data_IF_194424883670
#
_entry.id   IF_194424883670
#
_cell.length_a   1.000
_cell.length_b   1.000
_cell.length_c   1.000
_cell.angle_alpha   90.00
_cell.angle_beta   90.00
_cell.angle_gamma   90.00
#
_symmetry.space_group_name_H-M   'P 1'
#
loop_
_entity.id
_entity.type
_entity.pdbx_description
1 polymer ?
#
# COMPACT_ATOMS: atom_id res chain seq x y z
N UNK A 1 36.29 0.85 7.14
CA UNK A 1 34.66 0.85 7.11
C UNK A 1 34.20 -0.11 7.98
N UNK A 2 33.55 0.16 9.32
CA UNK A 2 33.03 -0.63 9.80
C UNK A 2 32.54 -1.81 9.40
N UNK A 3 33.22 -3.19 10.32
CA UNK A 3 32.53 -4.64 10.40
C UNK A 3 31.15 -4.68 10.98
N UNK A 4 30.57 -5.69 9.83
CA UNK A 4 28.80 -6.02 10.63
C UNK A 4 29.21 -6.97 11.65
N UNK A 5 28.93 -6.17 12.96
CA UNK A 5 29.12 -7.35 14.23
C UNK A 5 27.56 -7.97 14.57
N UNK A 6 26.47 -7.60 14.05
CA UNK A 6 25.34 -8.67 13.63
C UNK A 6 24.89 -8.42 12.60
N UNK A 7 24.88 -9.72 12.03
CA UNK A 7 23.57 -9.48 10.48
C UNK A 7 22.25 -10.15 10.56
N UNK A 8 21.42 -9.64 10.29
CA UNK A 8 19.60 -9.79 10.37
C UNK A 8 19.52 -11.00 9.22
N UNK A 9 18.49 -12.22 9.53
CA UNK A 9 18.37 -12.81 8.25
C UNK A 9 17.26 -11.80 7.43
N UNK A 10 16.45 -11.09 8.22
CA UNK A 10 15.31 -10.47 6.76
C UNK A 10 15.40 -8.94 7.86
N UNK A 11 15.29 -8.06 6.90
CA UNK A 11 14.47 -6.76 7.16
C UNK A 11 13.83 -6.34 6.31
N UNK A 12 12.22 -5.87 7.28
CA UNK A 12 11.27 -5.37 6.45
C UNK A 12 11.22 -3.33 6.48
N UNK A 13 11.28 -2.79 5.31
CA UNK A 13 10.95 -1.45 5.16
C UNK A 13 9.78 -1.37 5.54
N UNK A 14 9.28 -0.63 6.43
CA UNK A 14 7.20 0.07 6.51
C UNK A 14 6.75 -1.08 7.17
N UNK A 15 5.61 0.01 8.12
CA UNK A 15 4.92 -0.75 9.22
C UNK A 15 3.63 -0.42 8.63
N UNK A 16 3.09 -0.39 7.53
CA UNK A 16 1.98 -0.41 7.17
C UNK A 16 1.15 -1.88 7.19
N UNK A 17 0.29 -2.16 6.24
CA UNK A 17 -0.31 -3.59 5.98
C UNK A 17 0.41 -4.30 5.45
N UNK A 18 1.03 -3.98 4.39
CA UNK A 18 2.27 -4.66 3.86
C UNK A 18 3.41 -5.28 4.73
N UNK A 19 3.50 -4.30 5.27
CA UNK A 19 5.00 -4.97 6.37
C UNK A 19 4.61 -5.72 7.44
N UNK A 20 3.28 -5.39 7.83
CA UNK A 20 3.08 -6.08 9.15
C UNK A 20 2.64 -7.48 8.77
N UNK A 21 2.29 -8.06 7.22
CA UNK A 21 1.69 -9.43 7.01
C UNK A 21 3.06 -9.75 6.47
N UNK A 22 4.29 -9.03 5.76
CA UNK A 22 5.35 -9.65 5.56
C UNK A 22 5.85 -10.14 6.66
N UNK A 23 5.94 -9.45 8.15
CA UNK A 23 6.56 -9.43 9.52
C UNK A 23 6.38 -10.99 9.63
N UNK A 24 5.01 -10.84 9.95
CA UNK A 24 4.39 -11.99 10.16
C UNK A 24 4.66 -13.05 9.47
N UNK A 25 4.21 -13.19 8.35
CA UNK A 25 4.94 -14.55 7.60
C UNK A 25 6.48 -14.85 7.61
N UNK A 26 7.19 -13.98 7.72
CA UNK A 26 8.53 -14.48 8.09
C UNK A 26 8.81 -15.26 9.40
N UNK A 27 7.83 -14.76 10.33
CA UNK A 27 8.26 -14.92 11.63
C UNK A 27 7.44 -16.37 11.89
N UNK A 28 6.32 -16.58 11.41
CA UNK A 28 5.92 -17.91 11.07
C UNK A 28 6.55 -19.25 10.47
N UNK A 29 7.07 -18.99 9.71
CA UNK A 29 8.32 -19.58 8.58
C UNK A 29 9.83 -19.93 9.32
N UNK A 30 9.56 -18.97 10.74
CA UNK A 30 11.15 -18.96 11.94
C UNK A 30 12.17 -18.44 11.08
N UNK A 31 11.49 -17.15 10.23
CA UNK A 31 13.12 -16.64 9.49
C UNK A 31 13.26 -15.65 11.00
N UNK A 32 14.87 -15.20 10.95
CA UNK A 32 14.78 -14.21 12.02
C UNK A 32 14.72 -12.77 11.72
N UNK A 33 13.56 -12.22 11.54
CA UNK A 33 13.39 -10.72 10.94
C UNK A 33 12.84 -9.38 11.70
N UNK A 34 13.26 -8.34 11.52
CA UNK A 34 12.77 -7.31 11.68
C UNK A 34 12.31 -6.07 10.98
N UNK A 35 11.22 -5.43 11.46
CA UNK A 35 10.41 -4.23 10.24
C UNK A 35 11.09 -2.77 11.45
N UNK A 36 11.52 -2.40 10.40
CA UNK A 36 12.18 -0.57 10.29
C UNK A 36 10.93 0.34 10.22
N UNK A 37 10.27 0.82 10.78
CA UNK A 37 9.07 1.92 10.60
C UNK A 37 9.48 3.41 11.16
N UNK A 38 9.34 4.43 10.13
CA UNK A 38 9.82 5.30 10.20
C UNK A 38 8.67 6.41 11.54
N UNK A 39 7.81 6.05 11.52
CA UNK A 39 6.62 6.89 12.80
C UNK A 39 6.71 5.96 13.68
N UNK A 40 6.19 6.70 14.90
CA UNK A 40 6.16 5.90 15.87
C UNK A 40 5.39 5.49 16.74
N UNK A 41 4.64 4.60 15.26
CA UNK A 41 2.97 3.93 14.77
C UNK A 41 3.36 3.00 14.25
N UNK A 42 2.66 2.10 13.93
CA UNK A 42 2.32 1.15 12.92
C UNK A 42 0.97 1.35 11.78
N UNK A 43 0.71 0.76 10.86
CA UNK A 43 -0.71 0.68 10.01
C UNK A 43 -0.49 1.58 9.18
N UNK A 44 0.61 2.43 9.07
CA UNK A 44 0.81 3.24 7.68
C UNK A 44 -0.38 4.37 7.00
N UNK A 45 -0.52 3.98 5.71
CA UNK A 45 -1.81 4.70 5.25
C UNK A 45 -3.40 5.16 6.50
N UNK A 46 -3.64 3.68 6.97
CA UNK A 46 -4.76 3.94 7.92
C UNK A 46 -4.35 4.73 9.43
N UNK A 47 -3.13 4.48 9.96
CA UNK A 47 -3.40 5.96 11.05
C UNK A 47 -3.44 7.02 10.62
N UNK A 48 -4.30 7.94 10.94
CA UNK A 48 -5.31 9.06 10.65
C UNK A 48 -3.87 9.92 11.48
N UNK A 49 -3.26 11.07 10.39
CA UNK A 49 -2.79 12.36 11.04
C UNK A 49 -2.88 13.52 10.87
N UNK A 50 -2.99 14.19 11.43
CA UNK A 50 -3.86 15.80 10.58
C UNK A 50 -2.95 16.68 9.95
N UNK A 51 -1.75 16.49 10.23
CA UNK A 51 -0.35 17.00 9.49
C UNK A 51 0.82 16.14 8.79
N UNK A 52 -0.09 15.31 8.67
CA UNK A 52 0.95 14.27 7.57
C UNK A 52 0.42 13.45 6.89
N UNK A 53 1.42 12.33 6.09
CA UNK A 53 0.78 11.28 5.05
C UNK A 53 0.00 10.43 6.03
N UNK A 54 -1.34 10.19 5.38
CA UNK A 54 -2.61 9.30 5.69
C UNK A 54 -3.42 9.55 5.35
N UNK A 55 -4.46 9.01 5.30
CA UNK A 55 -6.26 9.06 5.15
C UNK A 55 -6.59 10.39 5.32
N UNK A 56 -7.79 10.79 4.41
CA UNK A 56 -8.48 11.96 5.37
C UNK A 56 -9.62 11.43 6.57
N UNK A 57 -9.94 12.47 7.09
CA UNK A 57 -10.56 12.24 8.08
C UNK A 57 -11.95 11.29 8.33
N UNK A 58 -12.37 11.58 7.08
CA UNK A 58 -13.86 10.65 6.99
C UNK A 58 -13.46 9.57 5.87
N UNK A 59 -12.13 8.98 5.47
CA UNK A 59 -12.20 7.83 4.81
C UNK A 59 -12.81 6.50 5.72
N UNK A 60 -13.16 5.91 4.43
CA UNK A 60 -13.82 4.87 4.72
C UNK A 60 -13.46 3.66 3.73
N UNK A 61 -12.79 2.77 3.70
CA UNK A 61 -12.31 1.56 2.96
C UNK A 61 -13.31 1.33 2.11
N UNK A 62 -12.68 1.25 0.72
CA UNK A 62 -13.32 1.26 -0.40
C UNK A 62 -13.47 -0.34 -1.21
N UNK A 63 -13.25 -1.49 -0.21
CA UNK A 63 -13.36 -2.69 -0.80
C UNK A 63 -13.80 -3.29 0.74
N UNK A 64 -14.92 -3.83 0.50
CA UNK A 64 -15.86 -4.68 1.64
C UNK A 64 -14.71 -5.65 3.00
N UNK A 65 -15.29 -5.23 3.92
CA UNK A 65 -14.40 -6.26 5.44
C UNK A 65 -13.95 -7.14 4.81
N UNK A 66 -15.00 -8.09 3.99
CA UNK A 66 -14.69 -9.54 3.67
C UNK A 66 -13.42 -9.79 2.59
N UNK A 67 -13.65 -8.70 1.78
CA UNK A 67 -12.14 -8.65 0.80
C UNK A 67 -11.29 -7.77 1.24
N UNK A 68 -11.12 -7.00 2.47
CA UNK A 68 -9.76 -6.27 3.13
C UNK A 68 -9.59 -6.87 4.30
N UNK A 69 -9.72 -8.39 4.31
CA UNK A 69 -9.39 -8.54 6.10
C UNK A 69 -7.94 -9.63 5.47
N UNK A 70 -7.09 -9.78 6.67
CA UNK A 70 -6.42 -10.71 6.81
C UNK A 70 -6.74 -11.97 6.44
N UNK A 71 -6.15 -12.93 5.77
CA UNK A 71 -7.04 -14.93 5.61
C UNK A 71 -7.25 -15.05 6.87
N UNK A 72 -6.38 -14.98 7.89
CA UNK A 72 -7.02 -15.68 9.72
C UNK A 72 -7.13 -14.85 10.31
N UNK A 73 -7.70 -13.37 10.21
CA UNK A 73 -7.89 -12.41 10.89
C UNK A 73 -9.09 -11.25 10.60
N UNK A 74 -10.05 -11.93 10.62
CA UNK A 74 -10.99 -11.27 9.82
C UNK A 74 -11.60 -10.33 10.44
N UNK A 75 -12.33 -9.03 9.81
CA UNK A 75 -13.03 -8.23 10.77
C UNK A 75 -13.88 -8.38 11.84
N UNK A 76 -14.42 -7.78 12.90
CA UNK A 76 -15.45 -8.29 14.17
C UNK A 76 -16.75 -8.41 13.27
N UNK A 77 -17.39 -9.25 13.53
CA UNK A 77 -18.93 -9.72 13.04
C UNK A 77 -19.68 -8.84 12.93
N UNK A 78 -19.82 -7.90 14.38
CA UNK A 78 -20.42 -6.45 14.42
C UNK A 78 -20.26 -5.15 13.15
N UNK A 79 -18.35 -5.46 12.63
CA UNK A 79 -18.28 -4.21 11.97
C UNK A 79 -19.09 -3.81 10.48
N UNK A 80 -19.47 -2.69 10.10
CA UNK A 80 -19.96 -2.54 9.07
C UNK A 80 -19.67 -3.25 8.04
N UNK A 81 -19.78 -3.21 6.66
CA UNK A 81 -19.38 -3.43 5.64
C UNK A 81 -17.97 -2.86 5.06
N UNK A 82 -18.07 -1.82 5.37
CA UNK A 82 -17.06 -0.61 4.41
C UNK A 82 -16.45 0.07 6.08
N UNK A 83 -15.53 -0.79 6.50
CA UNK A 83 -15.36 0.30 7.84
C UNK A 83 -14.41 1.67 7.98
N UNK A 84 -14.63 2.83 8.49
CA UNK A 84 -14.00 3.74 8.39
C UNK A 84 -12.52 3.53 8.72
N UNK A 85 -11.74 4.67 8.66
CA UNK A 85 -10.41 4.19 8.75
C UNK A 85 -9.84 3.89 10.16
N UNK A 86 -10.65 4.85 11.37
CA UNK A 86 -9.93 4.85 12.51
C UNK A 86 -10.61 3.14 12.63
N UNK A 87 -11.85 2.73 12.10
CA UNK A 87 -12.20 0.88 12.74
C UNK A 87 -11.05 0.11 11.99
N UNK A 88 -10.25 0.79 11.08
CA UNK A 88 -9.01 0.15 9.75
C UNK A 88 -8.02 0.33 10.97
N UNK A 89 -7.81 1.21 11.95
CA UNK A 89 -6.71 1.28 12.42
C UNK A 89 -6.89 0.36 13.58
N UNK A 90 -7.47 0.75 14.27
CA UNK A 90 -8.08 -0.25 15.57
C UNK A 90 -7.89 -1.70 15.02
N UNK A 91 -8.43 -2.26 14.14
CA UNK A 91 -8.24 -3.77 13.20
C UNK A 91 -6.60 -3.68 12.90
N UNK A 92 -5.98 -3.07 12.66
CA UNK A 92 -4.55 -3.62 12.17
C UNK A 92 -3.72 -3.26 13.89
N UNK A 93 -4.32 -2.46 14.83
CA UNK A 93 -3.59 -2.51 16.57
C UNK A 93 -3.85 -4.00 16.72
N UNK A 94 -5.03 -4.27 16.56
CA UNK A 94 -5.89 -5.62 17.15
C UNK A 94 -4.61 -7.15 16.60
N UNK A 95 -4.51 -6.95 15.20
CA UNK A 95 -3.69 -7.62 14.36
C UNK A 95 -1.93 -8.04 15.18
N UNK A 96 -1.85 -6.76 15.00
CA UNK A 96 -0.52 -7.12 15.94
C UNK A 96 0.07 -7.40 17.19
N UNK A 97 -1.02 -7.44 18.24
CA UNK A 97 -1.38 -7.61 19.29
C UNK A 97 -1.08 -9.41 19.58
N UNK A 98 -2.65 -9.68 18.74
CA UNK A 98 -2.39 -11.10 18.45
C UNK A 98 -1.53 -11.40 17.71
N UNK A 99 -0.87 -11.41 16.87
CA UNK A 99 0.37 -12.18 15.95
C UNK A 99 1.77 -11.54 16.87
N UNK A 100 1.59 -11.15 18.24
CA UNK A 100 2.86 -10.43 18.96
C UNK A 100 3.94 -9.93 18.25
N UNK A 101 4.14 -9.09 17.27
CA UNK A 101 4.43 -8.23 16.57
C UNK A 101 5.43 -7.36 17.00
N UNK A 102 4.72 -6.75 17.70
CA UNK A 102 5.49 -5.33 18.16
C UNK A 102 6.58 -5.38 18.28
N UNK A 103 6.92 -6.10 19.52
CA UNK A 103 8.29 -6.47 19.51
C UNK A 103 9.55 -6.88 18.60
N UNK A 104 9.32 -7.00 17.30
CA UNK A 104 10.23 -6.84 16.11
C UNK A 104 9.92 -5.88 15.33
N UNK A 105 9.20 -4.53 15.71
CA UNK A 105 9.26 -3.70 14.81
C UNK A 105 10.25 -2.46 15.69
N UNK A 106 11.20 -1.81 14.70
CA UNK A 106 12.16 -0.67 15.07
C UNK A 106 11.31 0.49 14.94
N UNK A 107 10.32 1.03 15.92
CA UNK A 107 10.12 2.56 15.73
C UNK A 107 10.88 3.69 15.54
N UNK A 108 10.30 4.67 14.94
CA UNK A 108 11.17 5.82 14.54
C UNK A 108 12.61 5.31 13.70
N UNK A 109 12.42 4.69 13.39
CA UNK A 109 13.31 4.37 12.34
C UNK A 109 13.74 3.86 10.86
N UNK A 110 14.02 5.78 10.86
CA UNK A 110 13.91 5.52 9.08
C UNK A 110 15.21 4.72 8.51
N UNK A 111 14.89 4.18 7.32
CA UNK A 111 16.02 3.87 6.73
C UNK A 111 16.48 4.97 5.31
N UNK A 112 17.16 5.75 5.23
CA UNK A 112 17.82 6.68 4.46
C UNK A 112 18.57 6.08 3.38
N UNK A 113 19.38 5.02 3.49
CA UNK A 113 19.97 4.57 2.07
C UNK A 113 20.30 2.62 2.05
N UNK A 114 19.90 2.47 1.11
CA UNK A 114 20.23 0.97 0.89
C UNK A 114 21.55 0.31 -0.08
N UNK A 115 22.39 -0.32 0.34
CA UNK A 115 23.35 -0.50 -1.13
C UNK A 115 23.79 -1.55 -0.62
N UNK A 116 24.83 -2.52 -1.69
CA UNK A 116 24.72 -3.99 -1.50
C UNK A 116 26.27 -3.80 -0.57
N UNK A 117 26.93 -4.99 0.06
CA UNK A 117 27.77 -4.89 0.86
C UNK A 117 28.86 -6.37 0.79
N UNK A 118 29.63 -6.66 0.09
CA UNK A 118 30.56 -7.58 0.36
C UNK A 118 31.35 -8.03 1.75
N UNK A 119 30.79 -8.98 2.27
CA UNK A 119 31.42 -9.25 3.82
C UNK A 119 32.57 -10.46 2.98
N UNK A 120 34.38 -10.06 2.55
CA UNK A 120 35.18 -10.75 2.20
C UNK A 120 35.59 -11.91 3.11
N UNK A 121 35.29 -11.70 4.57
CA UNK A 121 36.13 -12.63 5.24
C UNK A 121 35.29 -13.51 5.51
N UNK A 122 33.72 -13.64 4.67
CA UNK A 122 32.86 -14.63 5.22
C UNK A 122 32.64 -15.21 3.49
N UNK A 123 33.08 -14.47 2.31
CA UNK A 123 32.37 -15.12 1.19
C UNK A 123 31.13 -14.56 1.12
N UNK A 124 30.46 -13.86 1.62
CA UNK A 124 29.09 -13.46 1.51
C UNK A 124 28.65 -12.35 0.56
N UNK A 125 27.61 -11.53 0.59
CA UNK A 125 26.39 -10.86 -0.38
C UNK A 125 25.85 -10.71 1.06
N UNK A 126 25.57 -9.01 1.47
CA UNK A 126 24.85 -8.60 2.45
C UNK A 126 23.92 -7.30 1.27
N UNK A 127 23.01 -6.90 2.45
CA UNK A 127 22.40 -5.41 2.18
C UNK A 127 22.95 -4.82 3.24
N UNK A 128 23.05 -3.45 3.17
CA UNK A 128 23.77 -2.52 4.38
C UNK A 128 22.55 -1.44 4.21
N UNK A 129 21.86 -1.41 5.21
CA UNK A 129 20.99 -0.07 5.35
C UNK A 129 21.64 0.54 6.27
N UNK A 130 21.35 2.13 6.13
CA UNK A 130 21.41 3.74 6.87
C UNK A 130 20.66 3.72 7.17
N UNK A 131 20.24 3.78 8.74
CA UNK A 131 19.49 4.00 9.04
C UNK A 131 19.63 5.51 10.05
N UNK A 132 18.34 6.22 9.87
CA UNK A 132 18.44 6.95 11.57
C UNK A 132 17.06 7.14 12.24
N UNK A 133 17.88 6.56 13.69
CA UNK A 133 17.26 6.75 14.88
C UNK A 133 16.51 7.92 15.41
N UNK A 134 15.15 8.33 15.17
CA UNK A 134 14.55 9.03 16.14
C UNK A 134 14.57 9.33 17.43
N UNK A 135 15.00 8.04 18.12
CA UNK A 135 14.61 8.55 19.53
C UNK A 135 16.08 8.39 20.04
N UNK A 136 17.12 8.27 19.61
CA UNK A 136 18.31 8.44 19.76
C UNK A 136 19.12 9.88 18.80
N UNK A 137 18.35 10.35 17.83
CA UNK A 137 18.78 11.57 17.11
C UNK A 137 19.97 10.91 16.32
N UNK A 138 20.17 9.81 16.11
CA UNK A 138 21.55 9.25 15.53
C UNK A 138 21.39 8.00 14.42
N UNK A 139 22.43 8.01 13.44
CA UNK A 139 22.25 7.24 12.56
C UNK A 139 23.19 6.39 12.53
N UNK A 140 22.95 4.79 12.43
CA UNK A 140 23.57 3.70 12.73
C UNK A 140 23.37 2.71 11.56
N UNK A 141 24.26 1.64 11.12
CA UNK A 141 24.27 0.79 9.93
C UNK A 141 23.68 -0.31 10.60
N UNK A 142 22.81 -1.04 9.43
CA UNK A 142 22.30 -2.97 9.76
C UNK A 142 22.38 -3.65 8.53
N UNK A 143 23.05 -4.98 8.82
CA UNK A 143 23.37 -6.01 7.45
C UNK A 143 22.35 -6.83 7.70
N UNK A 144 21.71 -7.54 6.23
CA UNK A 144 20.76 -8.58 6.27
C UNK A 144 20.89 -8.87 5.11
N UNK A 145 20.25 -10.21 5.25
CA UNK A 145 20.75 -11.58 3.67
C UNK A 145 19.61 -11.05 3.32
N UNK A 146 18.60 -10.93 3.50
CA UNK A 146 17.00 -10.70 2.80
C UNK A 146 16.68 -8.78 3.17
N UNK A 147 16.11 -8.70 1.78
CA UNK A 147 15.60 -7.03 2.36
C UNK A 147 14.06 -7.13 1.47
N UNK A 148 13.35 -6.52 2.06
CA UNK A 148 11.82 -6.14 1.98
C UNK A 148 11.38 -4.95 2.04
N UNK A 149 10.91 -4.37 0.83
CA UNK A 149 10.39 -3.05 0.28
C UNK A 149 9.06 -3.06 0.71
N UNK A 150 8.09 -2.92 1.96
CA UNK A 150 6.84 -2.46 1.92
C UNK A 150 6.39 -1.03 1.81
N UNK A 151 7.23 -0.01 1.59
CA UNK A 151 6.94 1.31 1.84
C UNK A 151 5.72 1.84 1.39
N UNK A 152 4.74 0.87 0.28
CA UNK A 152 3.89 1.39 -0.27
C UNK A 152 4.37 2.59 -1.12
N UNK A 153 2.92 3.20 -2.23
CA UNK A 153 3.22 4.00 -3.24
C UNK A 153 2.31 5.13 -3.19
N UNK A 154 1.57 4.92 -2.14
CA UNK A 154 0.66 6.92 -2.58
C UNK A 154 1.18 7.76 -1.93
N UNK A 155 2.82 7.53 -1.39
CA UNK A 155 3.36 8.79 -0.31
C UNK A 155 3.73 10.25 -0.97
N UNK A 156 4.21 10.15 -2.38
CA UNK A 156 4.40 11.02 -3.17
C UNK A 156 3.59 11.58 -3.62
N UNK A 157 3.03 12.80 -3.62
CA UNK A 157 1.97 13.66 -4.50
C UNK A 157 2.47 13.70 -6.03
N UNK A 158 1.56 13.18 -7.18
CA UNK A 158 1.91 13.61 -8.90
C UNK A 158 0.99 15.03 -9.02
N UNK A 159 1.78 15.99 -8.40
CA UNK A 159 0.80 17.80 -9.00
C UNK A 159 1.03 18.14 -10.36
N UNK A 160 0.17 17.57 -10.99
CA UNK A 160 0.26 18.71 -12.53
C UNK A 160 0.44 19.90 -12.14
N UNK A 161 0.89 20.42 -13.18
CA UNK A 161 0.90 22.17 -13.70
C UNK A 161 -0.06 22.99 -14.39
N UNK A 162 -0.19 23.74 -14.28
CA UNK A 162 -1.23 24.03 -15.54
C UNK A 162 -1.31 25.87 -15.83
N UNK A 163 -1.38 26.20 -16.82
CA UNK A 163 -1.16 27.20 -17.24
C UNK A 163 -1.59 28.75 -16.64
N UNK A 164 -0.82 29.03 -16.43
CA UNK A 164 -1.52 30.36 -15.41
C UNK A 164 -1.40 29.96 -13.43
N UNK A 165 -0.82 28.88 -12.77
CA UNK A 165 -1.30 28.33 -11.65
C UNK A 165 -0.59 29.57 -10.90
N UNK A 166 0.06 29.92 -11.13
CA UNK A 166 1.19 31.18 -10.17
C UNK A 166 0.54 32.26 -10.05
N UNK A 167 0.13 32.83 -11.26
CA UNK A 167 -1.11 33.76 -10.72
C UNK A 167 -2.38 33.78 -10.23
N UNK A 168 -2.83 32.26 -10.22
CA UNK A 168 -4.16 32.19 -8.67
C UNK A 168 -3.54 32.12 -7.42
N UNK A 169 -2.33 31.25 -7.16
CA UNK A 169 -1.64 31.34 -5.81
C UNK A 169 -0.77 32.78 -5.69
N UNK A 170 0.06 33.52 -6.37
CA UNK A 170 0.83 35.00 -5.93
C UNK A 170 -0.21 35.78 -5.71
N UNK A 171 -1.63 35.83 -6.16
CA UNK A 171 -2.23 36.90 -6.02
C UNK A 171 -3.20 36.54 -4.80
N UNK A 172 -3.09 36.22 -4.38
CA UNK A 172 -3.89 35.68 -2.56
C UNK A 172 -5.57 35.07 -3.27
N UNK A 173 -5.15 35.12 -4.31
CA UNK A 173 -6.58 34.81 -4.84
C UNK A 173 -7.33 33.56 -4.68
N UNK A 174 -6.27 32.84 -4.53
CA UNK A 174 -6.89 31.41 -4.33
C UNK A 174 -5.45 29.94 -3.62
N UNK A 175 -6.44 29.50 -3.27
CA UNK A 175 -5.59 28.09 -2.41
C UNK A 175 -5.21 26.96 -3.22
N UNK A 176 -3.79 26.32 -3.34
CA UNK A 176 -4.17 24.96 -4.18
C UNK A 176 -3.64 23.94 -3.15
N UNK A 177 -3.99 23.08 -3.39
CA UNK A 177 -3.84 21.79 -2.17
C UNK A 177 -3.29 20.43 -3.21
N UNK A 178 -2.93 19.34 -2.83
CA UNK A 178 -2.80 18.37 -3.19
C UNK A 178 -3.63 17.54 -2.26
N UNK A 179 -4.44 15.94 -2.66
CA UNK A 179 -5.19 15.29 -1.86
C UNK A 179 -4.92 14.67 -0.96
N UNK A 180 -3.31 14.66 -0.67
CA UNK A 180 -2.43 14.18 0.02
C UNK A 180 -2.18 15.10 1.32
N UNK A 181 -2.57 16.29 1.13
CA UNK A 181 -2.14 17.00 2.37
C UNK A 181 -3.43 17.38 2.88
N UNK A 182 -5.01 16.91 2.25
CA UNK A 182 -6.22 17.24 2.23
C UNK A 182 -7.00 16.57 3.45
N UNK A 183 -7.09 16.92 4.70
CA UNK A 183 -7.80 15.98 5.81
C UNK A 183 -9.32 16.14 6.13
N UNK A 184 -9.67 17.57 5.60
CA UNK A 184 -11.41 17.65 6.10
C UNK A 184 -11.34 19.70 5.01
N UNK A 185 -12.67 19.70 4.56
CA UNK A 185 -13.47 21.26 4.18
C UNK A 185 -13.11 22.11 5.44
N UNK A 186 -13.18 21.26 6.37
CA UNK A 186 -13.71 22.64 7.62
C UNK A 186 -12.45 23.16 7.82
N UNK A 187 -11.33 22.08 8.38
CA UNK A 187 -10.36 22.24 8.52
C UNK A 187 -8.96 22.99 7.79
N UNK A 188 -9.60 23.02 6.36
CA UNK A 188 -8.82 23.56 5.09
C UNK A 188 -9.91 24.52 4.87
N UNK A 189 -10.91 25.15 5.67
CA UNK A 189 -11.61 26.56 5.81
C UNK A 189 -12.15 26.35 3.57
N UNK A 190 -12.67 25.78 3.54
CA UNK A 190 -13.37 25.29 1.98
C UNK A 190 -15.26 25.26 2.18
N UNK A 191 -15.63 25.48 3.42
CA UNK A 191 -16.97 25.09 3.62
C UNK A 191 -17.80 26.59 2.98
N UNK A 192 -17.13 27.37 2.36
CA UNK A 192 -18.12 28.63 1.58
C UNK A 192 -17.30 28.98 0.32
N UNK A 193 -15.92 28.16 -0.01
CA UNK A 193 -15.27 28.54 -1.13
C UNK A 193 -15.98 28.45 -2.40
N UNK A 194 -15.68 28.57 -3.74
CA UNK A 194 -16.05 28.10 -4.87
C UNK A 194 -14.58 27.08 -5.12
N UNK A 195 -14.58 26.03 -4.78
CA UNK A 195 -14.08 24.97 -4.83
C UNK A 195 -13.90 23.94 -6.78
N UNK A 196 -13.09 23.57 -7.22
CA UNK A 196 -12.10 23.01 -8.25
C UNK A 196 -11.65 21.93 -8.10
N UNK A 197 -12.12 20.52 -7.66
CA UNK A 197 -11.35 19.31 -7.55
C UNK A 197 -11.16 18.70 -9.21
N UNK A 198 -9.62 18.84 -9.27
CA UNK A 198 -9.30 18.29 -10.01
C UNK A 198 -8.85 16.70 -9.98
N UNK A 199 -9.34 16.23 -11.14
CA UNK A 199 -9.43 14.57 -11.42
C UNK A 199 -10.92 13.90 -11.14
N UNK A 200 -10.90 12.66 -11.00
CA UNK A 200 -12.24 11.98 -10.67
C UNK A 200 -11.85 10.44 -10.44
N UNK A 201 -10.49 10.19 -10.04
CA UNK A 201 -9.69 9.57 -8.81
C UNK A 201 -11.06 9.04 -7.46
N UNK A 202 -11.18 8.05 -6.57
CA UNK A 202 -11.56 7.80 -5.35
C UNK A 202 -11.52 8.90 -4.44
N UNK A 203 -9.54 9.60 -4.21
CA UNK A 203 -9.76 10.39 -3.31
C UNK A 203 -10.57 11.68 -3.63
N UNK A 204 -10.77 11.90 -4.88
CA UNK A 204 -11.01 13.52 -5.99
C UNK A 204 -12.40 13.19 -5.89
N UNK A 205 -12.94 12.20 -5.94
CA UNK A 205 -14.27 12.37 -5.36
C UNK A 205 -15.29 12.62 -3.71
N UNK A 206 -14.28 11.67 -3.14
CA UNK A 206 -14.45 11.95 -1.69
C UNK A 206 -14.28 13.21 -1.05
N UNK A 207 -12.59 13.64 -1.69
CA UNK A 207 -12.88 15.31 -1.96
C UNK A 207 -14.15 15.88 -2.18
N UNK A 208 -14.75 16.27 -3.18
CA UNK A 208 -15.73 16.40 -3.82
C UNK A 208 -16.67 16.08 -2.96
N UNK A 209 -17.15 15.63 -2.57
CA UNK A 209 -18.68 15.22 -1.61
C UNK A 209 -18.29 16.18 -0.49
N UNK A 210 -17.47 15.79 -0.16
CA UNK A 210 -16.97 15.97 1.50
C UNK A 210 -16.65 18.12 1.55
N UNK A 211 -16.33 18.36 0.18
CA UNK A 211 -16.40 19.84 -0.09
C UNK A 211 -18.09 20.33 0.28
N UNK A 212 -18.74 19.55 -0.70
CA UNK A 212 -20.16 19.68 -0.81
C UNK A 212 -20.77 19.76 0.45
N UNK A 213 -20.96 18.57 1.33
CA UNK A 213 -21.68 18.42 2.22
C UNK A 213 -21.02 19.14 3.78
N UNK A 214 -19.92 19.85 3.65
CA UNK A 214 -19.90 20.49 4.72
C UNK A 214 -19.45 21.71 4.44
N UNK A 215 -20.67 22.16 3.73
CA UNK A 215 -20.94 23.33 3.73
C UNK A 215 -21.36 24.35 5.23
N UNK A 216 -20.90 25.42 5.31
CA UNK A 216 -21.34 26.12 6.21
C UNK A 216 -23.14 26.73 6.16
N UNK A 217 -23.44 26.87 7.25
CA UNK A 217 -25.22 27.21 6.89
C UNK A 217 -25.56 28.58 6.26
N UNK A 218 -24.42 29.32 5.87
CA UNK A 218 -25.09 29.97 4.76
C UNK A 218 -24.53 29.52 3.57
N UNK A 219 -24.12 28.38 2.86
CA UNK A 219 -24.53 27.35 2.11
C UNK A 219 -24.09 28.02 0.47
N UNK A 220 -23.08 29.19 0.45
CA UNK A 220 -22.57 29.88 -0.79
C UNK A 220 -21.51 28.77 -1.09
N UNK A 221 -20.91 29.31 -2.59
CA UNK A 221 -20.12 28.66 -2.54
C UNK A 221 -20.47 27.37 -3.44
N UNK A 222 -19.54 26.99 -4.79
CA UNK A 222 -20.02 25.85 -5.81
C UNK A 222 -18.33 24.63 -5.45
N UNK A 223 -18.93 23.80 -5.80
CA UNK A 223 -18.08 22.81 -5.69
C UNK A 223 -18.10 22.48 -7.69
N UNK A 224 -17.04 22.36 -8.20
CA UNK A 224 -16.55 21.70 -9.60
C UNK A 224 -15.83 20.60 -9.69
N UNK A 225 -15.96 19.41 -10.64
CA UNK A 225 -15.30 18.67 -10.23
C UNK A 225 -14.69 18.06 -11.86
N UNK A 226 -13.41 18.88 -12.09
CA UNK A 226 -12.74 18.65 -13.29
C UNK A 226 -12.26 17.55 -13.96
N UNK A 227 -12.54 16.77 -14.73
CA UNK A 227 -12.45 15.47 -15.74
C UNK A 227 -11.82 15.36 -16.48
N UNK A 228 -10.90 14.73 -17.13
CA UNK A 228 -10.35 14.77 -18.33
C UNK A 228 -10.72 13.53 -19.34
N UNK A 229 -11.32 12.25 -18.95
CA UNK A 229 -11.47 11.12 -19.61
C UNK A 229 -13.07 10.54 -18.86
N UNK A 230 -13.31 11.41 -17.89
CA UNK A 230 -14.64 10.94 -17.06
C UNK A 230 -14.14 9.42 -16.54
N UNK A 231 -14.98 8.90 -15.59
CA UNK A 231 -15.05 7.80 -14.96
C UNK A 231 -16.35 6.71 -14.70
N UNK A 232 -16.28 5.02 -14.58
CA UNK A 232 -17.87 4.60 -14.12
C UNK A 232 -17.45 5.00 -13.08
N UNK A 233 -18.34 5.32 -12.34
CA UNK A 233 -18.79 5.32 -10.98
C UNK A 233 -19.72 4.63 -10.37
N UNK A 234 -19.10 3.36 -9.32
CA UNK A 234 -20.15 2.13 -8.88
C UNK A 234 -20.30 2.32 -7.34
N UNK A 235 -21.59 2.15 -7.33
CA UNK A 235 -22.01 2.55 -5.92
C UNK A 235 -21.16 1.21 -4.57
N UNK A 236 -21.26 1.60 -3.92
CA UNK A 236 -20.75 0.71 -2.60
C UNK A 236 -21.78 -0.89 -2.29
N UNK A 237 -22.60 -0.21 -2.79
CA UNK A 237 -24.15 -1.68 -2.65
C UNK A 237 -24.68 -2.20 -3.56
N UNK A 238 -24.92 -3.43 -4.17
CA UNK A 238 -26.25 -3.34 -5.17
C UNK A 238 -27.05 -4.24 -4.66
N UNK A 239 -28.32 -4.26 -4.83
CA UNK A 239 -29.19 -5.04 -4.23
C UNK A 239 -28.69 -5.18 -2.46
N UNK A 240 -28.32 -4.06 -1.71
CA UNK A 240 -27.78 -4.46 -0.42
C UNK A 240 -27.24 -5.03 0.10
N UNK A 241 -26.05 -6.14 -1.23
CA UNK A 241 -25.04 -6.51 -0.83
C UNK A 241 -23.91 -5.88 -1.28
N UNK A 242 -22.89 -5.83 -1.00
CA UNK A 242 -21.13 -4.93 -0.99
C UNK A 242 -21.00 -5.54 -2.67
N UNK A 243 -20.45 -4.60 -3.23
CA UNK A 243 -20.69 -4.78 -4.66
C UNK A 243 -19.08 -5.79 -5.29
N UNK A 244 -18.04 -5.15 -4.33
CA UNK A 244 -17.26 -6.18 -4.85
C UNK A 244 -17.17 -7.71 -4.15
N UNK A 245 -18.24 -8.30 -3.39
CA UNK A 245 -18.72 -9.76 -3.44
C UNK A 245 -19.05 -10.28 -5.01
N UNK A 246 -19.99 -9.23 -5.31
CA UNK A 246 -19.89 -9.63 -6.72
C UNK A 246 -18.61 -10.05 -7.88
N UNK A 247 -18.38 -9.24 -8.17
CA UNK A 247 -16.74 -9.12 -8.13
C UNK A 247 -15.91 -10.47 -8.30
N UNK A 248 -16.20 -10.86 -6.99
CA UNK A 248 -15.34 -12.23 -6.46
C UNK A 248 -15.51 -13.30 -6.62
N UNK A 249 -17.37 -13.08 -6.28
CA UNK A 249 -17.89 -14.44 -5.95
C UNK A 249 -18.61 -14.64 -7.39
N UNK A 250 -19.40 -13.56 -8.31
CA UNK A 250 -20.18 -14.10 -9.71
C UNK A 250 -19.19 -14.99 -10.62
N UNK A 251 -17.90 -14.70 -10.56
CA UNK A 251 -16.90 -14.73 -11.52
C UNK A 251 -16.14 -16.31 -10.98
N UNK A 252 -16.43 -16.28 -9.54
CA UNK A 252 -15.67 -17.66 -9.13
C UNK A 252 -16.69 -19.33 -8.94
N UNK A 253 -17.92 -18.78 -8.57
CA UNK A 253 -19.13 -19.54 -8.73
C UNK A 253 -19.44 -20.74 -9.90
N UNK A 254 -19.35 -20.54 -10.91
CA UNK A 254 -19.77 -21.28 -11.81
C UNK A 254 -18.88 -22.27 -12.96
N UNK A 255 -17.84 -21.94 -12.34
CA UNK A 255 -16.68 -22.92 -13.05
C UNK A 255 -16.86 -24.44 -12.07
N UNK A 256 -16.34 -25.45 -13.15
CA UNK A 256 -15.72 -26.37 -11.96
C UNK A 256 -14.34 -26.47 -11.74
N UNK A 257 -14.02 -26.92 -10.27
CA UNK A 257 -12.93 -26.77 -9.61
C UNK A 257 -11.32 -27.11 -10.49
N UNK A 258 -11.02 -28.03 -11.25
CA UNK A 258 -10.49 -27.80 -12.07
C UNK A 258 -9.80 -26.63 -12.97
N UNK A 259 -10.56 -26.12 -13.63
CA UNK A 259 -11.45 -24.67 -14.50
C UNK A 259 -11.33 -23.45 -13.73
N UNK A 260 -11.80 -23.45 -12.16
CA UNK A 260 -11.54 -22.67 -11.40
C UNK A 260 -10.01 -22.33 -10.81
N UNK A 261 -9.23 -23.49 -10.67
CA UNK A 261 -7.99 -23.28 -10.61
C UNK A 261 -7.03 -22.90 -11.58
N UNK A 262 -7.61 -23.47 -12.98
CA UNK A 262 -6.70 -22.71 -14.54
C UNK A 262 -6.97 -21.34 -14.41
N UNK A 263 -8.01 -21.25 -13.86
CA UNK A 263 -8.57 -19.51 -14.60
C UNK A 263 -8.00 -18.81 -13.67
N UNK A 264 -8.17 -19.01 -12.28
CA UNK A 264 -7.67 -18.60 -11.34
C UNK A 264 -6.09 -18.41 -11.10
N UNK A 265 -5.30 -19.49 -11.37
CA UNK A 265 -3.86 -19.37 -11.95
C UNK A 265 -3.44 -18.21 -12.63
N UNK A 266 -4.46 -18.84 -13.91
CA UNK A 266 -4.07 -18.29 -14.79
C UNK A 266 -4.42 -16.26 -14.90
N UNK A 267 -5.79 -16.11 -14.34
CA UNK A 267 -5.96 -14.63 -13.75
C UNK A 267 -4.87 -14.08 -13.11
N UNK A 268 -4.64 -14.63 -11.93
CA UNK A 268 -3.56 -14.23 -11.11
C UNK A 268 -2.45 -13.86 -11.60
N UNK A 269 -1.92 -15.06 -12.24
CA UNK A 269 -0.59 -14.93 -13.06
C UNK A 269 -0.52 -13.68 -14.56
N UNK A 270 -1.84 -13.52 -14.91
CA UNK A 270 -1.90 -12.87 -15.85
C UNK A 270 -2.19 -11.44 -15.40
N UNK A 271 -2.56 -10.82 -13.63
CA UNK A 271 -2.96 -9.30 -13.91
C UNK A 271 -1.77 -9.17 -12.55
N UNK A 272 -1.36 -10.20 -11.92
CA UNK A 272 -0.39 -9.43 -10.84
C UNK A 272 1.06 -9.95 -10.87
N UNK A 273 1.48 -10.60 -11.81
CA UNK A 273 2.78 -10.69 -12.58
C UNK A 273 3.72 -11.07 -11.04
N UNK A 274 4.68 -11.78 -12.02
CA UNK A 274 5.81 -12.01 -10.70
C UNK A 274 6.67 -10.64 -9.96
N UNK A 275 6.50 -10.40 -8.93
CA UNK A 275 6.76 -9.58 -8.07
C UNK A 275 8.88 -9.29 -7.91
N UNK A 276 9.56 -9.48 -8.67
CA UNK A 276 10.62 -10.08 -8.95
C UNK A 276 11.31 -9.29 -10.08
N UNK A 277 12.67 -8.97 -9.71
CA UNK A 277 13.49 -7.92 -10.50
C UNK A 277 14.49 -9.70 -10.97
N UNK A 278 14.47 -9.64 -12.62
CA UNK A 278 15.70 -10.83 -12.82
C UNK A 278 16.97 -10.51 -12.55
N UNK A 279 17.58 -9.26 -12.64
CA UNK A 279 18.55 -8.44 -12.21
C UNK A 279 19.29 -8.69 -10.49
N UNK A 280 18.31 -8.79 -9.82
CA UNK A 280 18.68 -8.53 -7.96
C UNK A 280 17.62 -10.37 -8.03
N UNK A 281 18.57 -11.40 -7.23
CA UNK A 281 18.23 -12.55 -6.83
C UNK A 281 17.28 -12.70 -5.82
N UNK A 282 17.06 -13.91 -5.01
CA UNK A 282 15.99 -13.81 -3.99
C UNK A 282 15.90 -13.11 -2.83
N UNK A 283 17.07 -12.06 -2.97
CA UNK A 283 17.46 -11.37 -1.67
C UNK A 283 16.30 -10.00 -1.55
N UNK A 284 15.99 -9.66 -2.39
CA UNK A 284 15.27 -8.34 -2.30
C UNK A 284 13.87 -8.71 -2.87
N UNK A 285 12.78 -7.82 -2.15
CA UNK A 285 11.48 -8.25 -2.12
C UNK A 285 10.44 -7.17 -2.17
N UNK A 286 9.62 -6.37 -3.23
CA UNK A 286 8.55 -5.76 -2.98
C UNK A 286 7.26 -6.24 -2.88
N UNK A 287 7.03 -5.62 -1.24
CA UNK A 287 5.26 -6.11 -0.98
C UNK A 287 4.69 -5.40 -1.25
N UNK A 288 3.04 -5.29 -1.89
CA UNK A 288 1.86 -4.75 -1.83
C UNK A 288 2.35 -3.39 -3.20
N UNK A 289 3.37 -3.72 -3.62
CA UNK A 289 3.70 -2.65 -5.15
C UNK A 289 2.72 -3.37 -6.17
N UNK A 290 1.49 -3.31 -5.81
CA UNK A 290 0.87 -3.69 -6.73
C UNK A 290 -0.86 -2.75 -6.40
N UNK A 291 -1.49 -2.44 -7.92
CA UNK A 291 -2.74 -2.29 -7.57
C UNK A 291 -3.93 -2.99 -8.18
N UNK A 292 -4.71 -3.66 -7.63
CA UNK A 292 -5.58 -4.63 -8.16
C UNK A 292 -6.47 -4.26 -9.35
N UNK A 293 -6.90 -4.69 -10.24
CA UNK A 293 -8.17 -4.54 -11.05
C UNK A 293 -9.80 -4.34 -9.96
N UNK A 294 -9.60 -5.89 -8.96
CA UNK A 294 -10.27 -5.71 -8.02
C UNK A 294 -10.09 -6.14 -6.54
N UNK A 295 -10.67 -6.08 -5.54
CA UNK A 295 -10.13 -6.65 -4.39
C UNK A 295 -9.15 -5.84 -3.52
N UNK A 296 -8.50 -6.10 -2.46
CA UNK A 296 -7.34 -5.54 -1.53
C UNK A 296 -6.34 -5.99 -1.84
N UNK A 297 -5.49 -4.68 -1.54
CA UNK A 297 -3.85 -5.17 -1.81
C UNK A 297 -3.52 -5.63 0.07
N UNK A 298 -4.45 -5.85 0.31
CA UNK A 298 -4.25 -6.52 1.73
C UNK A 298 -3.77 -7.91 1.77
N UNK A 299 -4.76 -8.99 1.20
CA UNK A 299 -5.00 -10.39 0.89
C UNK A 299 -3.48 -10.41 -0.36
N UNK A 300 -3.81 -9.34 -1.03
CA UNK A 300 -1.93 -9.59 -2.64
C UNK A 300 -0.68 -9.91 -1.72
N UNK A 301 -0.80 -8.75 -0.54
CA UNK A 301 0.53 -8.66 -0.11
C UNK A 301 0.86 -9.91 0.77
N UNK A 302 -0.20 -10.31 1.64
CA UNK A 302 -0.39 -11.82 2.22
C UNK A 302 0.50 -12.88 1.39
N UNK A 303 -0.32 -12.95 0.59
CA UNK A 303 -0.07 -14.12 -0.60
C UNK A 303 1.45 -13.93 -0.72
N UNK A 304 2.11 -12.98 -1.56
CA UNK A 304 3.17 -12.43 -1.91
C UNK A 304 4.19 -12.63 -0.83
N UNK A 305 4.01 -12.14 0.32
CA UNK A 305 4.63 -12.43 1.53
C UNK A 305 4.52 -13.92 2.07
N UNK A 306 3.59 -14.76 2.07
CA UNK A 306 3.82 -16.30 1.99
C UNK A 306 4.50 -16.48 1.45
N UNK A 307 4.32 -16.76 -0.26
CA UNK A 307 5.44 -17.15 -0.57
C UNK A 307 7.10 -16.82 -1.03
N UNK A 308 6.72 -15.62 -0.57
CA UNK A 308 8.35 -15.33 -0.43
C UNK A 308 8.95 -15.78 0.85
N UNK A 309 8.39 -16.05 2.14
CA UNK A 309 8.62 -16.58 3.26
C UNK A 309 8.90 -18.29 2.51
N UNK A 310 8.41 -18.80 1.90
CA UNK A 310 8.52 -19.91 1.20
C UNK A 310 9.94 -20.12 0.57
N UNK A 311 10.25 -18.80 -0.40
CA UNK A 311 11.28 -19.21 -1.09
C UNK A 311 12.87 -18.70 -0.24
N UNK A 312 12.48 -17.67 0.72
CA UNK A 312 13.60 -17.77 1.80
C UNK A 312 14.08 -19.05 2.31
N UNK A 313 13.22 -20.10 3.00
CA UNK A 313 13.25 -21.53 3.26
C UNK A 313 13.84 -22.40 2.74
N UNK A 314 13.51 -22.26 1.42
CA UNK A 314 14.00 -23.30 0.21
C UNK A 314 12.97 -23.84 -0.31
N UNK A 315 11.65 -23.77 0.61
CA UNK A 315 10.15 -24.58 0.12
C UNK A 315 9.76 -24.90 -1.33
N UNK A 316 10.31 -23.02 -2.03
CA UNK A 316 10.25 -22.55 -3.50
C UNK A 316 11.09 -22.17 -3.98
N UNK A 317 11.35 -22.33 -5.31
CA UNK A 317 12.76 -21.77 -5.98
C UNK A 317 12.05 -20.57 -6.94
N UNK A 318 12.71 -19.80 -7.49
CA UNK A 318 11.91 -18.55 -8.37
C UNK A 318 12.75 -19.68 -9.82
N UNK A 319 11.74 -18.90 -10.98
CA UNK A 319 12.40 -19.62 -12.45
C UNK A 319 13.59 -19.01 -12.63
N UNK A 320 13.66 -19.52 -13.88
CA UNK A 320 15.29 -18.72 -14.13
C UNK A 320 15.09 -17.22 -15.03
N UNK A 321 15.95 -16.76 -14.74
CA UNK A 321 16.83 -15.36 -15.44
C UNK A 321 15.86 -15.09 -16.37
N UNK A 322 15.86 -15.87 -17.54
CA UNK A 322 15.83 -15.84 -18.45
C UNK A 322 14.07 -16.05 -19.17
N UNK A 323 13.51 -16.98 -18.12
CA UNK A 323 11.94 -17.00 -17.99
C UNK A 323 11.49 -15.66 -17.60
N UNK A 324 11.76 -15.35 -16.19
CA UNK A 324 11.37 -14.34 -15.24
C UNK A 324 11.44 -12.74 -16.53
N UNK A 325 12.58 -12.82 -17.23
CA UNK A 325 12.94 -11.43 -18.74
C UNK A 325 11.27 -11.94 -19.15
N UNK A 326 11.02 -13.07 -19.73
CA UNK A 326 10.34 -13.10 -20.87
C UNK A 326 8.78 -12.69 -20.36
N UNK A 327 8.58 -13.34 -19.32
CA UNK A 327 7.25 -13.08 -18.26
C UNK A 327 6.62 -12.08 -18.45
N UNK A 328 8.00 -10.93 -17.54
CA UNK A 328 7.84 -9.80 -17.75
C UNK A 328 7.60 -8.67 -18.86
N UNK A 329 8.33 -9.22 -20.19
CA UNK A 329 8.56 -8.56 -21.50
C UNK A 329 6.40 -8.66 -22.19
N UNK A 330 6.26 -9.78 -22.00
CA UNK A 330 4.75 -10.01 -22.22
C UNK A 330 3.95 -9.17 -21.13
N UNK A 331 4.01 -9.11 -19.83
CA UNK A 331 2.97 -8.31 -19.02
C UNK A 331 3.24 -6.97 -19.51
N UNK A 332 3.89 -6.24 -19.91
CA UNK A 332 4.30 -5.04 -20.32
C UNK A 332 3.40 -4.67 -21.75
N UNK A 333 4.05 -5.74 -22.61
CA UNK A 333 3.01 -5.29 -23.61
C UNK A 333 1.45 -5.62 -23.55
N UNK A 334 1.10 -6.44 -22.46
CA UNK A 334 -0.70 -6.75 -22.31
C UNK A 334 -0.83 -5.08 -21.57
N UNK A 335 0.02 -4.81 -20.66
CA UNK A 335 -0.62 -3.49 -20.17
C UNK A 335 -0.52 -2.70 -21.09
N UNK A 336 0.45 -1.74 -21.99
CA UNK A 336 0.62 -1.23 -22.41
C UNK A 336 -0.32 -0.94 -24.09
N UNK A 337 -1.14 -1.96 -24.52
CA UNK A 337 -1.78 -2.44 -25.30
C UNK A 337 -2.97 -1.84 -24.89
N UNK A 338 -3.55 -1.97 -23.44
CA UNK A 338 -4.81 -1.46 -22.80
C UNK A 338 -4.69 -0.38 -22.31
N UNK A 339 -3.16 0.49 -22.52
CA UNK A 339 -3.49 2.13 -22.16
C UNK A 339 -3.79 2.49 -23.84
N UNK A 340 -3.59 2.34 -24.67
CA UNK A 340 -3.73 2.54 -25.96
C UNK A 340 -5.25 2.30 -26.51
N UNK A 341 -5.84 1.84 -26.09
CA UNK A 341 -7.36 1.83 -26.70
C UNK A 341 -8.65 2.51 -25.29
#
# INVERSE_FOLDING_TARGET
MDKPTKVIEAVVIGGGISGLVTLKSLRQKGINCILCESKEHHGGLWHFSPSNYGVMEFTHINVSKYNYAFSDFPFPAGAVDYPHHSQMAEYIDQYVDNNQLYNHILYRTRVLHVSRYQDEEKDRKLWKLRCHSGASASEFDMYCRYLIIATGHHAKPKVPEFPGQSNFTVSAVGEIIHSVDYKDSKTHGFEDKNTVVVGIGNSAVDVAVNCAERKSKSGHGKVYLSTRSGAWVVPNYVFSVPTDLYASRFFLNWLPFPVKQFVFETILRLIHGSPQNPEIGSELAFIGFVQPSSGGVLPISEIQAQWLAMVIKGGATLPSAIDMKESIALERGILSSKVSS
#
